data_IF_817054254577
#
_entry.id   IF_817054254577
#
_cell.length_a   1.000
_cell.length_b   1.000
_cell.length_c   1.000
_cell.angle_alpha   90.00
_cell.angle_beta   90.00
_cell.angle_gamma   90.00
#
_symmetry.space_group_name_H-M   'P 1'
#
loop_
_entity.id
_entity.type
_entity.pdbx_description
1 polymer ?
#
# COMPACT_ATOMS: atom_id res chain seq x y z
N UNK A 1 -34.62 -5.34 -21.66
CA UNK A 1 -35.78 -4.78 -20.80
C UNK A 1 -35.83 -3.48 -21.61
N UNK A 2 -37.30 -3.07 -22.44
CA UNK A 2 -36.99 -1.88 -22.93
C UNK A 2 -36.96 -0.65 -22.41
N UNK A 3 -36.09 0.20 -22.64
CA UNK A 3 -36.37 1.14 -22.09
C UNK A 3 -36.79 2.17 -22.38
N UNK A 4 -37.95 2.68 -22.03
CA UNK A 4 -38.79 4.14 -22.06
C UNK A 4 -37.71 5.38 -22.34
N UNK A 5 -37.55 5.62 -23.30
CA UNK A 5 -37.05 7.29 -23.47
C UNK A 5 -38.23 8.20 -22.53
N UNK A 6 -37.42 9.15 -21.55
CA UNK A 6 -38.21 10.21 -20.86
C UNK A 6 -37.78 11.32 -21.40
N UNK A 7 -37.81 12.31 -22.10
CA UNK A 7 -37.40 13.37 -22.41
C UNK A 7 -38.29 14.13 -22.07
N UNK A 8 -37.77 14.98 -21.83
CA UNK A 8 -38.50 17.19 -20.94
C UNK A 8 -38.90 17.06 -19.73
N UNK A 9 -38.48 16.27 -18.70
CA UNK A 9 -38.46 16.99 -17.66
C UNK A 9 -37.30 17.79 -17.21
N UNK A 10 -37.20 18.86 -16.42
CA UNK A 10 -35.62 19.30 -16.13
C UNK A 10 -35.32 19.22 -14.61
N UNK A 11 -35.33 17.21 -14.23
CA UNK A 11 -35.34 16.53 -13.31
C UNK A 11 -33.70 15.42 -13.60
N UNK A 12 -33.21 15.90 -12.60
CA UNK A 12 -31.84 15.26 -12.65
C UNK A 12 -32.38 14.07 -12.01
N UNK A 13 -32.16 13.20 -13.32
CA UNK A 13 -32.94 11.29 -13.10
C UNK A 13 -31.42 10.74 -12.56
N UNK A 14 -31.61 10.85 -11.34
CA UNK A 14 -30.74 9.71 -10.76
C UNK A 14 -30.59 8.01 -11.23
N UNK A 15 -29.80 7.64 -11.91
CA UNK A 15 -29.81 5.80 -12.05
C UNK A 15 -28.96 5.20 -11.22
N UNK A 16 -29.18 4.67 -10.16
CA UNK A 16 -28.35 3.46 -8.89
C UNK A 16 -27.88 2.40 -10.24
N UNK A 17 -26.61 2.48 -10.52
CA UNK A 17 -26.57 0.68 -10.95
C UNK A 17 -25.48 -0.15 -9.85
N UNK A 18 -25.86 -1.45 -9.82
CA UNK A 18 -25.17 -1.95 -9.03
C UNK A 18 -24.47 -3.05 -9.61
N UNK A 19 -23.18 -2.91 -9.97
CA UNK A 19 -22.28 -3.91 -10.25
C UNK A 19 -21.68 -5.01 -9.19
N UNK A 20 -21.95 -6.46 -9.95
CA UNK A 20 -21.67 -7.38 -9.56
C UNK A 20 -20.13 -7.67 -9.30
N UNK A 21 -19.60 -8.29 -7.86
CA UNK A 21 -17.94 -8.78 -7.26
C UNK A 21 -17.22 -9.23 -9.22
N UNK A 22 -18.03 -9.78 -10.25
CA UNK A 22 -17.05 -10.36 -10.92
C UNK A 22 -17.62 -9.71 -12.37
N UNK A 23 -18.37 -8.65 -12.80
CA UNK A 23 -18.71 -7.78 -13.92
C UNK A 23 -17.66 -7.17 -14.30
N UNK A 24 -17.05 -7.20 -15.18
CA UNK A 24 -16.41 -7.05 -15.92
C UNK A 24 -16.39 -5.49 -16.28
N UNK A 25 -15.64 -4.48 -15.86
CA UNK A 25 -15.58 -2.97 -15.77
C UNK A 25 -14.33 -2.65 -16.73
N UNK A 26 -14.68 -1.69 -17.85
CA UNK A 26 -13.83 -1.64 -19.18
C UNK A 26 -14.06 0.07 -19.45
N UNK A 27 -12.68 0.47 -19.61
CA UNK A 27 -12.97 1.57 -20.09
C UNK A 27 -12.48 1.71 -21.30
N UNK A 28 -12.95 2.44 -22.39
CA UNK A 28 -12.64 2.42 -23.72
C UNK A 28 -12.99 4.01 -24.15
N UNK A 29 -11.96 4.21 -25.66
CA UNK A 29 -11.56 5.55 -25.79
C UNK A 29 -12.72 5.13 -27.02
N UNK A 30 -13.25 5.95 -27.87
CA UNK A 30 -14.28 5.89 -29.58
C UNK A 30 -13.12 6.91 -30.53
N UNK A 31 -13.41 6.75 -31.51
CA UNK A 31 -12.43 6.89 -32.33
C UNK A 31 -13.09 8.86 -32.63
N UNK A 32 -14.03 8.76 -31.98
CA UNK A 32 -14.49 10.49 -31.85
C UNK A 32 -13.86 11.62 -30.33
N UNK A 33 -13.13 10.81 -29.42
CA UNK A 33 -12.93 11.38 -28.78
C UNK A 33 -13.50 10.84 -27.42
N UNK A 34 -14.26 10.92 -27.48
CA UNK A 34 -15.67 9.93 -26.08
C UNK A 34 -14.79 9.41 -25.34
N UNK A 35 -14.92 8.97 -24.24
CA UNK A 35 -14.37 7.87 -22.69
C UNK A 35 -15.55 7.42 -22.72
N UNK A 36 -15.78 5.89 -22.61
CA UNK A 36 -16.64 5.07 -22.21
C UNK A 36 -16.42 4.17 -20.89
N UNK A 37 -17.09 4.17 -20.00
CA UNK A 37 -16.45 2.92 -18.93
C UNK A 37 -18.12 2.28 -19.53
N UNK A 38 -17.33 0.70 -19.61
CA UNK A 38 -18.44 -0.01 -19.75
C UNK A 38 -18.51 -1.30 -18.92
N UNK A 39 -19.88 -1.86 -18.28
CA UNK A 39 -20.46 -2.91 -17.70
C UNK A 39 -21.04 -3.63 -17.88
N UNK A 40 -19.98 -4.44 -17.96
CA UNK A 40 -20.87 -6.13 -18.45
C UNK A 40 -20.42 -5.52 -20.26
N UNK A 41 -21.94 -6.50 -20.58
CA UNK A 41 -22.22 -5.90 -22.13
C UNK A 41 -22.94 -5.59 -22.72
N UNK A 42 -23.41 -4.60 -21.89
CA UNK A 42 -24.73 -3.53 -22.20
C UNK A 42 -24.89 -2.00 -21.85
N UNK A 43 -24.20 -2.14 -20.89
CA UNK A 43 -24.05 -0.31 -20.61
C UNK A 43 -23.26 0.24 -20.14
N UNK A 44 -23.49 1.04 -20.95
CA UNK A 44 -22.16 2.33 -21.71
C UNK A 44 -22.64 3.53 -21.28
N UNK A 45 -21.58 3.96 -20.46
CA UNK A 45 -21.72 5.59 -19.05
C UNK A 45 -20.35 6.34 -19.83
N UNK A 46 -20.90 7.39 -20.40
CA UNK A 46 -20.00 8.17 -21.46
C UNK A 46 -19.61 8.68 -19.80
N UNK A 47 -18.08 9.24 -20.64
CA UNK A 47 -17.59 10.20 -19.09
C UNK A 47 -17.10 11.70 -19.47
N UNK A 48 -17.34 12.50 -19.37
CA UNK A 48 -17.07 13.27 -19.36
C UNK A 48 -14.98 13.52 -19.37
N UNK A 49 -14.43 14.46 -19.75
CA UNK A 49 -13.26 15.24 -19.65
C UNK A 49 -12.74 14.89 -18.22
N UNK A 50 -13.48 15.95 -17.09
CA UNK A 50 -12.98 15.46 -16.30
C UNK A 50 -13.20 14.51 -14.78
N UNK A 51 -13.78 13.84 -15.61
CA UNK A 51 -13.87 12.53 -14.75
C UNK A 51 -12.97 11.46 -15.52
N UNK A 52 -12.19 11.46 -16.26
CA UNK A 52 -11.44 10.72 -17.05
C UNK A 52 -10.09 11.50 -16.45
N UNK A 53 -9.85 13.01 -16.37
CA UNK A 53 -8.72 13.32 -15.58
C UNK A 53 -8.53 12.93 -14.34
N UNK A 54 -9.78 12.78 -13.65
CA UNK A 54 -9.73 12.63 -12.15
C UNK A 54 -9.44 11.67 -12.15
N UNK A 55 -9.94 10.30 -12.80
CA UNK A 55 -9.57 8.87 -12.91
C UNK A 55 -8.20 8.90 -13.50
N UNK A 56 -7.67 9.15 -14.28
CA UNK A 56 -6.16 9.34 -14.30
C UNK A 56 -5.44 9.83 -13.10
N UNK A 57 -5.66 10.50 -12.34
CA UNK A 57 -5.30 11.53 -11.32
C UNK A 57 -5.19 10.22 -10.65
N UNK A 58 -6.22 9.91 -9.80
CA UNK A 58 -5.94 8.65 -8.76
C UNK A 58 -5.51 7.10 -9.53
N UNK A 59 -5.58 6.77 -10.46
CA UNK A 59 -4.59 5.47 -11.00
C UNK A 59 -3.16 6.03 -10.66
N UNK A 60 -3.22 7.21 -10.99
CA UNK A 60 -1.13 7.80 -10.70
C UNK A 60 -1.18 7.58 -9.47
N UNK A 61 -1.73 8.45 -8.25
CA UNK A 61 -1.71 8.26 -7.43
C UNK A 61 -1.60 6.99 -6.05
N UNK A 62 -2.32 5.76 -6.66
CA UNK A 62 -2.09 4.28 -6.14
C UNK A 62 -1.25 3.88 -6.90
N UNK A 63 -0.99 3.79 -8.12
CA UNK A 63 0.32 3.62 -8.46
C UNK A 63 1.21 4.10 -7.88
N UNK A 64 1.69 5.27 -7.84
CA UNK A 64 2.92 5.97 -6.66
C UNK A 64 2.84 5.31 -5.02
N UNK A 65 1.52 5.43 -4.57
CA UNK A 65 1.81 4.47 -3.28
C UNK A 65 2.48 3.33 -3.37
N UNK A 66 1.61 2.12 -4.09
CA UNK A 66 2.10 0.89 -4.45
C UNK A 66 3.84 0.74 -4.26
N UNK A 67 4.26 1.75 -4.94
CA UNK A 67 5.21 2.15 -5.07
C UNK A 67 6.47 2.37 -4.17
N UNK A 68 5.76 3.09 -3.69
CA UNK A 68 6.05 3.40 -2.06
C UNK A 68 5.96 2.28 -1.36
N UNK A 69 4.92 1.45 -0.90
CA UNK A 69 5.26 0.66 -0.65
C UNK A 69 6.13 -1.16 -0.70
N UNK A 70 6.37 -1.04 -1.75
CA UNK A 70 7.11 -2.08 -2.42
C UNK A 70 8.61 -1.57 -1.80
N UNK A 71 8.97 -0.20 -1.95
CA UNK A 71 10.33 0.27 -1.60
C UNK A 71 10.28 0.03 -0.12
N UNK A 72 9.45 0.52 0.86
CA UNK A 72 9.39 -0.06 2.02
C UNK A 72 9.45 -1.50 2.32
N UNK A 73 9.10 -1.98 1.79
CA UNK A 73 9.10 -3.47 2.29
C UNK A 73 10.58 -3.96 1.64
N UNK A 74 11.07 -3.40 0.80
CA UNK A 74 12.27 -4.40 0.19
C UNK A 74 13.22 -3.00 1.44
N UNK A 75 12.99 -2.30 2.00
CA UNK A 75 14.18 -1.71 3.09
C UNK A 75 13.51 -2.36 4.16
N UNK A 76 12.67 -3.13 4.73
CA UNK A 76 12.14 -3.90 5.76
C UNK A 76 13.14 -5.21 5.86
N UNK A 77 12.84 -5.49 4.65
CA UNK A 77 13.97 -7.04 4.21
C UNK A 77 14.78 -7.05 3.98
N UNK A 78 15.56 -5.77 3.59
CA UNK A 78 17.44 -5.52 4.07
C UNK A 78 17.62 -5.38 5.02
N UNK A 79 16.84 -4.48 6.25
CA UNK A 79 17.34 -4.64 7.82
C UNK A 79 16.85 -5.58 8.45
N UNK A 80 16.13 -6.42 7.92
CA UNK A 80 16.21 -7.52 8.50
C UNK A 80 17.38 -8.37 8.34
N UNK A 81 17.92 -8.88 7.49
CA UNK A 81 18.95 -9.98 6.53
C UNK A 81 20.64 -8.78 7.47
N UNK A 82 20.37 -7.82 7.22
CA UNK A 82 21.31 -7.32 8.04
C UNK A 82 21.81 -7.14 9.38
N UNK A 83 20.96 -7.25 10.12
CA UNK A 83 20.46 -7.97 11.51
C UNK A 83 20.86 -8.96 11.60
N UNK A 84 20.54 -9.57 10.90
CA UNK A 84 20.88 -11.22 10.82
C UNK A 84 22.77 -11.23 10.63
N UNK A 85 22.93 -10.51 9.67
CA UNK A 85 24.30 -10.41 9.10
C UNK A 85 25.27 -9.80 10.66
N UNK A 86 24.75 -9.32 11.35
CA UNK A 86 25.28 -8.85 12.50
C UNK A 86 25.84 -9.35 13.69
N UNK A 87 24.48 -10.35 14.32
CA UNK A 87 24.73 -11.49 14.56
C UNK A 87 25.09 -12.53 14.57
N UNK A 88 25.43 -13.20 13.32
CA UNK A 88 26.32 -14.06 12.68
C UNK A 88 27.50 -13.47 13.10
N UNK A 89 28.20 -12.17 12.90
CA UNK A 89 29.42 -11.57 12.94
C UNK A 89 29.85 -11.59 14.39
N UNK A 90 29.02 -11.07 15.29
CA UNK A 90 28.91 -11.38 16.85
C UNK A 90 29.04 -12.56 16.95
N UNK A 91 28.89 -13.94 16.52
CA UNK A 91 29.28 -15.28 17.10
C UNK A 91 30.07 -15.43 16.28
N UNK A 92 30.33 -15.01 15.33
CA UNK A 92 31.74 -15.34 15.02
C UNK A 92 33.09 -14.76 15.18
N UNK A 93 32.40 -13.54 15.65
CA UNK A 93 33.80 -12.67 17.05
C UNK A 93 33.73 -13.53 18.46
N UNK A 94 33.00 -13.90 19.08
CA UNK A 94 32.96 -14.67 20.37
C UNK A 94 33.85 -15.61 20.10
N UNK A 95 33.52 -16.39 19.12
CA UNK A 95 34.12 -17.90 19.03
C UNK A 95 35.70 -17.31 18.44
N UNK A 96 36.09 -16.57 17.73
CA UNK A 96 37.61 -15.78 17.52
C UNK A 96 38.14 -15.60 18.83
N UNK A 97 37.56 -14.69 19.94
CA UNK A 97 37.83 -13.93 21.39
C UNK A 97 38.38 -15.65 22.01
N UNK A 98 37.36 -16.31 22.02
CA UNK A 98 37.61 -18.03 22.51
C UNK A 98 38.77 -18.32 22.21
N UNK A 99 38.78 -18.72 21.10
CA UNK A 99 40.06 -19.28 20.34
C UNK A 99 41.13 -18.53 20.81
N UNK A 100 41.38 -17.30 20.97
CA UNK A 100 42.83 -15.71 21.17
C UNK A 100 42.76 -16.26 22.65
N UNK A 101 41.82 -15.85 23.16
CA UNK A 101 42.32 -16.45 24.75
C UNK A 101 42.93 -18.35 25.40
N UNK A 102 41.98 -19.20 24.45
CA UNK A 102 42.98 -20.27 24.98
C UNK A 102 44.51 -20.41 24.46
N UNK A 103 44.99 -19.64 23.54
CA UNK A 103 46.01 -19.51 23.12
C UNK A 103 46.83 -17.90 23.95
N UNK A 104 46.01 -17.89 24.79
CA UNK A 104 47.07 -16.30 25.30
C UNK A 104 46.73 -15.17 24.82
N UNK A 105 46.06 -14.93 23.74
CA UNK A 105 46.30 -13.26 23.07
C UNK A 105 44.85 -12.70 23.99
N UNK A 106 45.00 -12.48 24.97
CA UNK A 106 44.50 -11.76 25.54
C UNK A 106 44.13 -10.17 24.84
N UNK A 107 44.69 -9.36 24.33
CA UNK A 107 44.45 -7.96 23.29
C UNK A 107 43.58 -8.40 22.53
N UNK A 108 44.08 -9.03 22.21
CA UNK A 108 43.23 -10.16 20.45
C UNK A 108 42.06 -10.27 20.71
N UNK A 109 41.78 -11.37 22.22
CA UNK A 109 40.66 -11.90 22.68
C UNK A 109 39.57 -10.31 22.99
N UNK A 110 39.88 -9.97 23.52
CA UNK A 110 39.30 -8.43 24.13
C UNK A 110 38.92 -7.86 22.99
N UNK A 111 39.93 -7.52 21.91
CA UNK A 111 38.84 -6.52 20.69
C UNK A 111 38.30 -7.68 19.74
N UNK A 112 38.08 -8.61 19.47
CA UNK A 112 37.08 -9.80 19.35
C UNK A 112 35.38 -9.68 20.01
N UNK A 113 36.26 -9.33 21.50
CA UNK A 113 34.21 -9.23 22.05
C UNK A 113 34.24 -7.59 22.33
N UNK A 114 34.98 -6.81 22.05
CA UNK A 114 34.34 -5.86 21.87
C UNK A 114 33.30 -5.48 20.27
N UNK A 115 34.18 -6.13 19.41
CA UNK A 115 33.67 -6.64 17.82
C UNK A 115 32.02 -6.91 18.07
N UNK A 116 32.03 -8.16 18.72
CA UNK A 116 30.92 -8.89 18.91
C UNK A 116 30.17 -7.85 19.75
N UNK A 117 30.07 -7.69 20.80
CA UNK A 117 29.17 -6.48 21.49
C UNK A 117 28.87 -5.47 20.82
N UNK A 118 29.80 -4.83 19.73
CA UNK A 118 29.05 -3.67 19.37
C UNK A 118 28.07 -4.68 17.61
N UNK A 119 28.48 -5.46 17.18
CA UNK A 119 27.78 -6.08 16.50
C UNK A 119 26.41 -6.55 16.74
N UNK A 120 26.02 -7.40 17.95
CA UNK A 120 25.27 -7.24 19.18
C UNK A 120 23.98 -6.22 19.29
N UNK A 121 24.90 -5.12 19.76
CA UNK A 121 24.17 -3.82 19.93
C UNK A 121 23.43 -3.27 18.56
N UNK A 122 23.91 -2.97 17.20
CA UNK A 122 24.05 -2.88 16.06
C UNK A 122 21.97 -3.96 15.72
N UNK A 123 22.30 -4.74 15.63
CA UNK A 123 21.67 -6.02 15.36
C UNK A 123 20.43 -5.46 16.32
N UNK A 124 20.25 -5.67 17.75
CA UNK A 124 19.55 -4.97 18.68
C UNK A 124 18.28 -3.43 18.00
N UNK A 125 19.36 -2.51 17.97
CA UNK A 125 19.02 -1.01 17.55
C UNK A 125 17.96 -1.59 15.80
N UNK A 126 18.72 -2.19 15.26
CA UNK A 126 17.71 -2.64 14.07
C UNK A 126 16.44 -2.93 13.96
N UNK A 127 16.07 -4.17 14.61
CA UNK A 127 15.40 -5.24 15.48
C UNK A 127 14.40 -3.49 15.94
N UNK A 128 14.95 -3.01 16.69
CA UNK A 128 13.82 -1.90 17.35
C UNK A 128 13.11 -0.86 16.48
N UNK A 129 13.79 -0.47 15.64
CA UNK A 129 13.67 0.22 14.23
C UNK A 129 12.66 -0.85 13.32
N UNK A 130 13.02 -1.87 13.03
CA UNK A 130 11.81 -2.97 12.22
C UNK A 130 10.68 -2.89 12.18
N UNK A 131 10.89 -2.97 14.47
CA UNK A 131 9.34 -3.46 15.03
C UNK A 131 8.66 -1.88 14.88
N UNK A 132 9.00 -0.83 14.93
CA UNK A 132 8.32 0.79 15.31
C UNK A 132 7.63 1.09 13.26
N UNK A 133 8.82 0.05 12.77
CA UNK A 133 8.17 0.71 11.31
C UNK A 133 6.85 -0.20 11.18
N UNK A 134 7.33 -1.58 11.25
CA UNK A 134 5.79 -2.72 11.59
C UNK A 134 4.68 -1.60 12.23
N UNK A 135 4.81 -1.35 13.32
CA UNK A 135 3.74 -0.82 13.75
C UNK A 135 2.87 0.39 13.69
N UNK A 136 4.13 1.28 12.73
CA UNK A 136 3.13 2.43 11.93
C UNK A 136 2.93 1.59 10.61
N UNK A 137 3.55 0.61 10.08
CA UNK A 137 2.70 0.29 8.91
C UNK A 137 0.99 -0.13 9.14
N UNK A 138 1.22 -0.76 10.58
CA UNK A 138 0.07 -1.02 11.08
C UNK A 138 -1.35 0.08 11.14
N UNK A 139 -0.84 0.83 11.80
CA UNK A 139 -1.73 2.29 12.32
C UNK A 139 -2.27 2.87 10.64
N UNK A 140 -0.76 2.99 9.47
CA UNK A 140 -1.74 3.45 8.42
C UNK A 140 -2.65 2.84 7.72
N UNK A 141 -2.40 1.33 7.81
CA UNK A 141 -3.21 0.62 7.29
C UNK A 141 -4.83 0.83 8.29
N UNK A 142 -4.81 0.84 9.15
CA UNK A 142 -5.90 1.34 10.04
C UNK A 142 -6.55 2.27 9.56
N UNK A 143 -5.46 3.60 9.92
CA UNK A 143 -6.28 4.75 9.16
C UNK A 143 -6.96 4.49 7.43
N UNK A 144 -6.17 3.94 6.80
CA UNK A 144 -6.47 4.17 5.55
C UNK A 144 -8.27 3.37 5.34
N UNK A 145 -8.38 2.24 5.97
CA UNK A 145 -9.64 1.72 5.88
C UNK A 145 -10.43 2.64 6.59
N UNK A 146 -10.27 3.36 7.57
CA UNK A 146 -11.25 3.67 8.57
C UNK A 146 -11.80 4.94 7.72
N UNK A 147 -10.48 5.60 6.73
CA UNK A 147 -11.21 7.01 5.60
C UNK A 147 -11.67 6.13 4.47
N UNK A 148 -11.42 5.01 4.07
CA UNK A 148 -12.49 4.28 3.01
C UNK A 148 -13.85 3.68 3.50
N UNK A 149 -13.71 3.66 4.56
CA UNK A 149 -15.54 3.62 5.44
C UNK A 149 -15.95 4.69 5.49
N UNK A 150 -15.18 5.93 5.76
CA UNK A 150 -15.85 7.03 5.86
C UNK A 150 -16.50 8.06 4.71
N UNK A 151 -14.90 7.70 3.31
CA UNK A 151 -15.81 8.31 2.27
C UNK A 151 -17.00 7.10 1.67
N UNK A 152 -17.00 5.53 1.80
CA UNK A 152 -18.26 4.99 1.59
C UNK A 152 -19.58 5.55 2.71
N UNK A 153 -19.58 5.68 3.54
CA UNK A 153 -20.37 6.69 4.25
C UNK A 153 -21.51 7.72 3.73
N UNK A 154 -19.94 8.55 3.57
CA UNK A 154 -20.39 10.27 2.52
C UNK A 154 -20.99 9.41 1.41
N UNK A 155 -20.24 9.08 0.31
CA UNK A 155 -21.14 8.42 -0.73
C UNK A 155 -22.64 8.00 -0.26
N UNK A 156 -22.92 7.28 0.43
CA UNK A 156 -24.35 6.42 0.78
C UNK A 156 -24.88 7.28 1.05
N UNK A 157 -24.42 8.49 1.63
CA UNK A 157 -25.45 9.85 2.25
C UNK A 157 -25.72 10.44 1.33
N UNK A 158 -25.19 10.93 0.12
CA UNK A 158 -25.42 11.37 -0.98
C UNK A 158 -26.48 11.05 -2.00
N UNK A 159 -25.97 9.40 -2.45
CA UNK A 159 -26.71 8.75 -3.08
C UNK A 159 -28.43 8.97 -2.30
N UNK A 160 -28.43 8.51 -1.15
CA UNK A 160 -29.75 9.21 -0.41
C UNK A 160 -30.18 10.08 -0.23
N UNK A 161 -29.53 11.14 -0.46
CA UNK A 161 -30.01 12.64 0.21
C UNK A 161 -30.59 12.88 -1.58
N UNK A 162 -29.99 12.68 -2.87
CA UNK A 162 -30.41 12.84 -4.54
C UNK A 162 -31.46 11.83 -4.65
N UNK A 163 -31.98 10.81 -3.78
CA UNK A 163 -33.59 9.90 -3.89
C UNK A 163 -34.37 10.85 -3.27
N UNK A 164 -34.36 12.18 -2.20
CA UNK A 164 -35.20 12.58 -1.75
C UNK A 164 -35.70 13.58 -1.59
N UNK A 165 -34.57 14.27 -2.83
CA UNK A 165 -34.72 15.68 -3.82
C UNK A 165 -35.30 15.61 -4.73
#
# INVERSE_FOLDING_TARGET
MPIHSISDLGVDVCLGLQVGPREPISLSLNKDGGAYLVIGTDIEVLLAESHVAALSEQSTAVLADMRALDRAEQHLVHAHDLSEQARNSAEHARAQARNALAVGATIQAQEAQRAADNATDAAALVQTALQAALDAIGQAEEATEAAGQAAATAARAVATRSQLA
#
